data_IF_356306223381
#
_entry.id   IF_356306223381
#
_cell.length_a   1.000
_cell.length_b   1.000
_cell.length_c   1.000
_cell.angle_alpha   90.00
_cell.angle_beta   90.00
_cell.angle_gamma   90.00
#
_symmetry.space_group_name_H-M   'P 1'
#
loop_
_entity.id
_entity.type
_entity.pdbx_description
1 polymer ?
#
# COMPACT_ATOMS: atom_id res chain seq x y z
N UNK A 1 19.93 -8.39 -5.01
CA UNK A 1 18.60 -7.52 -4.93
C UNK A 1 18.55 -6.27 -5.15
N UNK A 2 17.72 -6.10 -6.36
CA UNK A 2 17.02 -4.67 -7.02
C UNK A 2 16.27 -4.41 -6.60
N UNK A 3 16.23 -3.42 -5.27
CA UNK A 3 15.10 -2.73 -5.21
C UNK A 3 14.27 -1.75 -6.55
N UNK A 4 13.27 -2.24 -7.03
CA UNK A 4 12.41 -1.60 -7.64
C UNK A 4 11.56 -0.32 -7.10
N UNK A 5 11.80 0.85 -7.54
CA UNK A 5 10.22 1.67 -7.33
C UNK A 5 9.92 2.45 -8.36
N UNK A 6 7.94 2.48 -8.57
CA UNK A 6 7.76 3.40 -9.55
C UNK A 6 6.57 3.54 -9.03
N UNK A 7 6.13 5.14 -9.49
CA UNK A 7 5.43 6.40 -8.59
C UNK A 7 4.48 6.54 -10.23
N UNK A 8 3.29 6.18 -9.62
CA UNK A 8 2.25 6.62 -10.66
C UNK A 8 1.66 8.51 -10.58
N UNK A 9 1.36 9.20 -11.05
CA UNK A 9 0.97 10.64 -10.88
C UNK A 9 -0.67 10.41 -11.49
N UNK A 10 -1.67 10.64 -10.06
CA UNK A 10 -3.13 10.08 -10.76
C UNK A 10 -3.83 11.40 -10.11
N UNK A 11 -4.70 11.40 -10.73
CA UNK A 11 -5.85 12.89 -10.09
C UNK A 11 -6.66 12.74 -9.25
N UNK A 12 -7.28 11.08 -9.01
CA UNK A 12 -7.90 10.80 -7.56
C UNK A 12 -7.46 9.60 -7.02
N UNK A 13 -7.49 9.72 -5.97
CA UNK A 13 -6.96 9.12 -4.91
C UNK A 13 -8.29 8.05 -4.20
N UNK A 14 -8.59 7.67 -5.14
CA UNK A 14 -10.10 6.43 -5.40
C UNK A 14 -9.92 5.00 -5.60
N UNK A 15 -10.80 3.99 -5.15
CA UNK A 15 -10.77 2.73 -5.52
C UNK A 15 -10.62 2.49 -6.79
N UNK A 16 -11.34 3.49 -7.60
CA UNK A 16 -11.77 3.03 -9.00
C UNK A 16 -10.37 3.25 -9.64
N UNK A 17 -9.60 4.22 -9.31
CA UNK A 17 -8.27 4.61 -9.80
C UNK A 17 -7.28 3.66 -9.59
N UNK A 18 -7.21 3.12 -8.09
CA UNK A 18 -5.78 2.88 -7.53
C UNK A 18 -6.03 1.21 -8.03
N UNK A 19 -6.63 0.51 -7.97
CA UNK A 19 -7.07 -0.88 -7.99
C UNK A 19 -6.87 -1.30 -9.51
N UNK A 20 -6.79 -0.64 -10.55
CA UNK A 20 -6.78 -1.46 -11.78
C UNK A 20 -5.20 -0.96 -11.72
N UNK A 21 -4.39 -0.05 -11.03
CA UNK A 21 -3.24 0.13 -11.22
C UNK A 21 -2.45 -0.90 -10.40
N UNK A 22 -2.92 -1.14 -9.19
CA UNK A 22 -2.63 -2.21 -7.99
C UNK A 22 -2.60 -3.51 -8.68
N UNK A 23 -3.31 -3.95 -9.28
CA UNK A 23 -3.73 -5.56 -10.14
C UNK A 23 -2.90 -5.78 -11.64
N UNK A 24 -2.24 -4.62 -12.38
CA UNK A 24 -1.66 -4.29 -13.22
C UNK A 24 -0.06 -4.50 -13.30
N UNK A 25 0.23 -4.06 -11.68
CA UNK A 25 1.58 -3.67 -10.99
C UNK A 25 1.76 -4.43 -10.56
N UNK A 26 1.03 -5.44 -9.35
CA UNK A 26 1.33 -6.16 -8.35
C UNK A 26 0.89 -7.67 -8.96
N UNK A 27 1.84 -8.53 -8.74
CA UNK A 27 1.21 -9.93 -8.74
C UNK A 27 0.44 -10.19 -7.67
N UNK A 28 -0.28 -11.14 -8.19
CA UNK A 28 -1.54 -11.77 -6.93
C UNK A 28 -0.76 -12.60 -6.21
N UNK A 29 -1.87 -12.70 -5.26
CA UNK A 29 -1.06 -13.19 -3.77
C UNK A 29 0.26 -12.80 -3.44
N UNK A 30 0.80 -11.36 -3.59
CA UNK A 30 1.69 -10.80 -2.93
C UNK A 30 0.73 -9.83 -1.73
N UNK A 31 2.03 -10.17 -0.80
CA UNK A 31 1.66 -9.60 0.54
C UNK A 31 1.79 -7.46 0.03
N UNK A 32 0.97 -6.97 0.69
CA UNK A 32 0.33 -5.35 0.54
C UNK A 32 0.63 -4.45 1.55
N UNK A 33 1.42 -3.99 1.96
CA UNK A 33 1.38 -3.48 3.06
C UNK A 33 1.20 -1.67 3.05
N UNK A 34 0.08 -0.98 3.50
CA UNK A 34 -0.52 0.13 3.33
C UNK A 34 -0.77 0.49 4.48
N UNK A 35 -1.41 2.09 4.56
CA UNK A 35 -2.08 2.92 5.65
C UNK A 35 -3.71 1.85 5.74
N UNK A 36 -3.82 2.12 6.55
CA UNK A 36 -5.86 2.12 6.38
C UNK A 36 -7.03 2.75 5.86
N UNK A 37 -6.61 2.99 4.50
CA UNK A 37 -7.02 4.35 3.51
C UNK A 37 -7.95 3.20 2.94
N UNK A 38 -8.87 3.96 3.07
CA UNK A 38 -10.43 3.08 2.41
C UNK A 38 -10.42 2.96 1.11
N UNK A 39 -9.86 3.37 0.34
CA UNK A 39 -9.65 3.26 -1.10
C UNK A 39 -8.65 1.57 -1.57
N UNK A 40 -7.87 1.27 -0.63
CA UNK A 40 -7.88 0.03 -0.12
C UNK A 40 -8.33 -1.18 0.63
N UNK A 41 -9.00 -0.72 1.17
CA UNK A 41 -10.03 -2.23 1.85
C UNK A 41 -10.30 -3.16 0.98
N UNK A 42 -10.51 -3.39 -0.11
CA UNK A 42 -10.89 -4.62 -0.78
C UNK A 42 -9.96 -5.24 -1.43
N UNK A 43 -8.72 -5.30 -1.30
CA UNK A 43 -7.14 -5.92 -1.48
C UNK A 43 -7.25 -7.26 -1.20
N UNK A 44 -7.92 -7.71 -0.38
CA UNK A 44 -8.02 -8.97 0.10
C UNK A 44 -8.87 -9.73 -0.96
N UNK A 45 -9.98 -8.97 -0.82
CA UNK A 45 -11.07 -9.75 -2.11
C UNK A 45 -10.60 -10.13 -3.42
N UNK A 46 -9.29 -9.32 -3.60
CA UNK A 46 -8.96 -8.97 -4.89
C UNK A 46 -7.41 -9.69 -5.05
N UNK A 47 -7.72 -10.97 -4.20
CA UNK A 47 -6.50 -11.60 -4.49
C UNK A 47 -5.16 -11.60 -3.09
N UNK A 48 -4.74 -10.09 -3.22
CA UNK A 48 -3.88 -9.95 -2.41
C UNK A 48 -3.49 -10.02 -1.32
N UNK A 49 -2.56 -10.46 -0.90
CA UNK A 49 -2.96 -10.33 1.05
C UNK A 49 -2.35 -8.86 1.47
N UNK A 50 -3.51 -8.32 2.25
CA UNK A 50 -3.69 -6.77 2.61
C UNK A 50 -2.71 -6.76 4.33
N UNK A 51 -2.05 -6.38 4.57
CA UNK A 51 -1.09 -5.86 6.02
C UNK A 51 -1.71 -4.39 5.71
N UNK A 52 -2.11 -3.67 7.25
CA UNK A 52 -2.38 -2.38 7.14
C UNK A 52 -1.84 -2.04 8.88
N UNK A 53 -1.48 -0.74 8.50
CA UNK A 53 -1.04 0.28 9.83
C UNK A 53 -2.46 1.45 10.19
N UNK A 54 -2.77 1.31 11.20
CA UNK A 54 -3.62 2.51 11.62
C UNK A 54 -2.56 3.78 12.47
N UNK A 55 -2.83 4.81 11.47
CA UNK A 55 -1.98 6.21 12.08
C UNK A 55 -2.19 6.90 12.88
N UNK A 56 -3.62 6.81 13.24
CA UNK A 56 -4.20 7.39 14.18
C UNK A 56 -3.53 6.50 15.80
N UNK A 57 -3.50 5.65 15.62
CA UNK A 57 -3.08 4.88 16.75
C UNK A 57 -1.73 4.70 16.92
N UNK A 58 -1.00 4.24 16.26
CA UNK A 58 0.72 3.53 15.84
C UNK A 58 1.16 3.81 14.85
N UNK A 59 2.66 4.01 14.95
CA UNK A 59 3.64 4.04 13.46
C UNK A 59 4.19 2.71 13.07
N UNK A 60 3.64 1.72 13.64
CA UNK A 60 3.88 0.20 13.38
C UNK A 60 2.57 -0.46 14.25
N UNK A 61 1.98 -1.24 13.76
CA UNK A 61 0.93 -2.10 14.14
C UNK A 61 1.60 -3.37 15.12
N UNK A 62 0.95 -2.87 16.43
CA UNK A 62 2.28 -3.62 17.62
C UNK A 62 1.89 -5.06 17.56
N UNK A 63 0.72 -5.92 16.83
CA UNK A 63 -0.20 -7.32 16.48
C UNK A 63 0.97 -8.04 15.69
N UNK A 64 1.24 -7.15 14.52
CA UNK A 64 2.03 -7.49 13.13
C UNK A 64 3.34 -6.93 12.59
N UNK A 65 2.90 -6.27 13.14
CA UNK A 65 4.72 -5.43 12.72
C UNK A 65 4.77 -4.68 11.81
N UNK A 66 3.40 -4.51 11.16
CA UNK A 66 3.15 -3.76 9.70
C UNK A 66 3.39 -2.27 10.02
N UNK A 67 4.34 -1.71 8.85
CA UNK A 67 4.60 -0.16 8.76
C UNK A 67 5.10 0.15 7.49
N UNK A 68 4.91 1.39 7.07
CA UNK A 68 5.14 1.60 5.33
C UNK A 68 6.24 2.93 5.25
N UNK A 69 7.33 2.83 6.18
CA UNK A 69 8.30 3.52 6.65
C UNK A 69 9.14 3.78 5.54
N UNK A 70 9.01 2.66 4.82
CA UNK A 70 10.24 2.58 3.10
C UNK A 70 9.73 3.25 2.44
N UNK A 71 8.26 3.40 2.21
CA UNK A 71 7.53 4.89 1.05
C UNK A 71 7.96 6.04 1.95
N UNK A 72 7.43 6.02 3.30
CA UNK A 72 6.97 7.54 3.58
C UNK A 72 8.50 8.21 3.72
N UNK A 73 9.45 7.73 3.98
CA UNK A 73 11.34 8.20 3.86
C UNK A 73 11.35 8.60 2.22
N UNK A 74 10.98 7.82 1.20
CA UNK A 74 10.87 8.03 0.43
C UNK A 74 10.45 9.37 -0.58
N UNK A 75 8.95 9.78 0.33
CA UNK A 75 8.64 11.03 0.21
C UNK A 75 8.96 11.90 0.41
N UNK A 76 9.97 12.34 1.76
CA UNK A 76 11.03 13.32 1.88
C UNK A 76 12.01 13.54 0.92
N UNK A 77 12.21 12.69 -0.22
CA UNK A 77 13.76 12.79 -1.48
C UNK A 77 12.60 13.07 -2.37
N UNK A 78 11.47 13.20 -2.56
CA UNK A 78 11.20 14.25 -3.81
C UNK A 78 10.56 15.20 -3.30
#
# INVERSE_FOLDING_TARGET
NKTERRFFIIEKRDRHTLLPIIEREVEISTTIYSNQWRAYSSLNDHGFIHQTVNYSENFVDPNTGTHTQTIESLWKLI
#
